data_IF_619975231154
#
_entry.id   IF_619975231154
#
_cell.length_a   1.000
_cell.length_b   1.000
_cell.length_c   1.000
_cell.angle_alpha   90.00
_cell.angle_beta   90.00
_cell.angle_gamma   90.00
#
_symmetry.space_group_name_H-M   'P 1'
#
loop_
_entity.id
_entity.type
_entity.pdbx_description
1 polymer ?
#
# COMPACT_ATOMS: atom_id res chain seq x y z
N UNK A 1 -19.91 -21.56 6.70
CA UNK A 1 -19.76 -20.23 5.94
C UNK A 1 -19.14 -18.76 6.25
N UNK A 2 -17.89 -19.36 6.13
CA UNK A 2 -16.69 -18.42 6.31
C UNK A 2 -15.90 -17.50 5.02
N UNK A 3 -16.21 -18.36 3.73
CA UNK A 3 -15.42 -18.16 2.84
C UNK A 3 -15.86 -16.92 2.15
N UNK A 4 -17.20 -16.26 2.03
CA UNK A 4 -17.55 -15.21 1.41
C UNK A 4 -17.03 -13.79 2.47
N UNK A 5 -17.08 -13.84 3.36
CA UNK A 5 -16.29 -12.75 4.42
C UNK A 5 -15.15 -11.94 3.59
N UNK A 6 -14.09 -13.34 3.40
CA UNK A 6 -12.33 -12.56 3.17
C UNK A 6 -12.85 -12.31 1.60
N UNK A 7 -13.70 -12.29 0.89
CA UNK A 7 -13.41 -11.45 -0.87
C UNK A 7 -13.50 -9.83 -0.35
N UNK A 8 -14.38 -9.83 0.75
CA UNK A 8 -14.73 -7.93 0.98
C UNK A 8 -13.82 -7.38 1.38
N UNK A 9 -13.32 -8.24 2.59
CA UNK A 9 -11.95 -7.38 3.44
C UNK A 9 -10.80 -6.84 3.23
N UNK A 10 -11.09 -5.49 3.57
CA UNK A 10 -10.01 -4.78 2.39
C UNK A 10 -8.57 -4.33 4.37
N UNK A 11 -9.12 -4.09 5.43
CA UNK A 11 -8.45 -3.85 6.58
C UNK A 11 -9.16 -4.53 7.66
N UNK A 12 -8.44 -5.52 8.43
CA UNK A 12 -8.57 -5.76 9.76
C UNK A 12 -7.63 -5.84 10.63
N UNK A 13 -8.26 -5.15 11.87
CA UNK A 13 -7.63 -4.48 13.26
C UNK A 13 -8.09 -5.53 14.32
N UNK A 14 -7.14 -6.19 14.39
CA UNK A 14 -7.56 -7.06 15.82
C UNK A 14 -6.59 -6.67 17.39
N UNK A 15 -7.65 -6.56 18.50
CA UNK A 15 -6.76 -5.97 19.78
C UNK A 15 -6.04 -5.34 19.93
N UNK A 16 -5.94 -3.89 18.93
CA UNK A 16 -4.50 -2.97 18.86
C UNK A 16 -4.49 -2.24 19.98
N UNK A 17 -3.66 -2.53 20.72
CA UNK A 17 -3.48 -1.42 21.90
C UNK A 17 -2.33 -0.27 22.11
N UNK A 18 -2.26 0.85 21.88
CA UNK A 18 -0.73 1.75 22.22
C UNK A 18 -0.71 2.49 23.07
N UNK A 19 0.10 3.04 23.81
CA UNK A 19 0.35 4.41 24.92
C UNK A 19 1.52 4.98 24.83
N UNK A 20 2.26 5.86 25.38
CA UNK A 20 2.86 6.61 25.27
C UNK A 20 3.85 6.60 26.91
N UNK A 21 4.71 5.93 27.46
CA UNK A 21 4.79 5.47 28.98
C UNK A 21 3.98 5.18 29.43
N UNK A 22 3.52 6.03 30.42
CA UNK A 22 2.28 5.51 31.39
C UNK A 22 0.63 5.73 30.79
N UNK A 23 0.58 6.34 29.71
CA UNK A 23 -0.83 7.17 29.37
C UNK A 23 -0.51 6.17 27.65
N UNK A 24 -1.88 5.15 28.43
CA UNK A 24 -2.40 4.16 27.26
C UNK A 24 -3.27 5.54 26.35
N UNK A 25 -3.40 5.28 25.04
CA UNK A 25 -4.06 6.06 23.98
C UNK A 25 -5.35 6.04 23.31
N UNK A 26 -4.89 4.00 23.13
CA UNK A 26 -6.60 3.55 23.03
C UNK A 26 -6.09 1.92 23.21
N UNK A 27 -6.75 1.33 23.66
CA UNK A 27 -7.06 -0.31 24.04
C UNK A 27 -7.71 -1.15 23.19
N UNK A 28 -7.28 -2.08 23.37
CA UNK A 28 -8.07 -3.43 22.31
C UNK A 28 -9.03 -2.84 21.53
N UNK A 29 -8.71 -2.29 20.58
CA UNK A 29 -9.14 -1.90 19.61
C UNK A 29 -9.87 -2.49 18.38
N UNK A 30 -10.34 -3.58 17.90
CA UNK A 30 -10.96 -4.19 16.75
C UNK A 30 -11.85 -3.53 16.08
N UNK A 31 -11.38 -3.63 14.63
CA UNK A 31 -12.54 -3.86 13.29
C UNK A 31 -12.15 -4.37 12.45
N UNK A 32 -13.28 -4.26 11.37
CA UNK A 32 -13.09 -4.36 10.05
C UNK A 32 -13.40 -3.69 8.87
N UNK A 33 -12.89 -3.21 8.07
CA UNK A 33 -12.78 -2.24 6.56
C UNK A 33 -13.40 -3.34 6.20
N UNK A 34 -14.47 -2.84 5.05
CA UNK A 34 -15.08 -4.20 4.07
C UNK A 34 -14.87 -2.87 2.61
N UNK A 35 -15.02 -3.65 1.50
CA UNK A 35 -14.91 -3.02 0.28
C UNK A 35 -16.12 -1.76 0.11
N UNK A 36 -16.05 -0.75 -0.29
CA UNK A 36 -16.87 0.20 -0.36
C UNK A 36 -17.41 0.95 0.96
N UNK A 37 -16.38 0.53 1.98
CA UNK A 37 -17.25 1.57 3.66
C UNK A 37 -16.25 2.52 3.31
N UNK A 38 -16.88 3.53 3.95
CA UNK A 38 -16.08 4.60 4.78
C UNK A 38 -15.99 4.80 6.80
N UNK A 39 -15.39 4.64 7.19
CA UNK A 39 -15.06 4.78 8.18
C UNK A 39 -14.74 6.23 9.23
N UNK A 40 -15.22 6.69 9.88
CA UNK A 40 -15.10 7.99 10.37
C UNK A 40 -14.13 7.95 11.50
N UNK A 41 -12.96 8.79 11.75
CA UNK A 41 -12.20 8.48 12.97
C UNK A 41 -12.36 10.10 13.97
N UNK A 42 -13.30 10.12 15.07
CA UNK A 42 -14.06 11.09 15.47
C UNK A 42 -12.63 11.43 16.88
N UNK A 43 -12.71 12.08 17.20
CA UNK A 43 -12.08 12.33 18.91
C UNK A 43 -11.40 13.77 18.51
N UNK A 44 -10.71 14.26 20.16
CA UNK A 44 -10.87 15.99 20.70
C UNK A 44 -9.11 15.77 19.62
N UNK A 45 -8.41 17.08 19.99
CA UNK A 45 -6.87 16.77 19.70
C UNK A 45 -6.13 16.45 20.74
N UNK A 46 -5.14 15.83 20.47
CA UNK A 46 -4.37 15.09 21.11
C UNK A 46 -4.88 13.58 21.84
N UNK A 47 -6.42 13.49 21.38
CA UNK A 47 -6.53 11.72 21.88
C UNK A 47 -5.91 10.95 20.90
N UNK A 48 -4.67 10.60 19.89
CA UNK A 48 -4.41 9.40 19.23
C UNK A 48 -4.74 9.45 17.96
N UNK A 49 -5.97 10.07 17.52
CA UNK A 49 -6.25 9.93 15.94
C UNK A 49 -4.86 9.45 14.98
N UNK A 50 -4.15 10.70 14.88
CA UNK A 50 -2.54 10.55 14.27
C UNK A 50 -1.91 9.06 14.33
N UNK A 51 -1.96 9.19 15.43
CA UNK A 51 -1.14 7.71 16.21
C UNK A 51 -1.80 6.51 15.66
N UNK A 52 -3.37 6.19 15.60
CA UNK A 52 -4.25 5.31 15.41
C UNK A 52 -3.39 5.29 13.58
N UNK A 53 -3.43 6.84 12.90
CA UNK A 53 -3.78 6.26 11.42
C UNK A 53 -1.97 6.16 11.17
N UNK A 54 -0.85 6.12 12.04
CA UNK A 54 0.45 5.94 11.42
C UNK A 54 0.45 4.25 12.08
N UNK A 55 -0.27 3.72 12.72
CA UNK A 55 -0.25 2.50 13.22
C UNK A 55 -0.85 1.78 11.94
N UNK A 56 -2.18 2.23 11.38
CA UNK A 56 -2.54 1.36 10.43
C UNK A 56 -1.53 1.75 8.88
N UNK A 57 -1.18 2.84 8.72
CA UNK A 57 -0.45 2.69 7.82
C UNK A 57 1.04 2.47 7.73
N UNK A 58 1.25 1.78 8.70
CA UNK A 58 2.76 0.88 9.40
C UNK A 58 4.04 1.72 9.68
N UNK A 59 3.75 3.38 9.68
CA UNK A 59 4.31 3.82 10.19
C UNK A 59 4.93 4.02 11.46
N UNK A 60 4.33 3.52 12.23
CA UNK A 60 4.50 3.34 13.72
C UNK A 60 3.71 2.09 14.32
N UNK A 61 4.84 1.05 14.94
CA UNK A 61 4.34 -0.25 15.40
C UNK A 61 3.42 -0.22 16.74
N UNK A 62 2.38 -0.75 16.41
CA UNK A 62 1.44 -0.86 18.17
C UNK A 62 2.12 -1.55 18.94
N UNK A 63 1.96 -1.39 20.06
CA UNK A 63 2.37 -2.36 21.53
C UNK A 63 2.08 -3.32 21.32
N UNK A 64 0.18 -3.67 20.66
CA UNK A 64 -0.29 -5.13 20.70
C UNK A 64 -1.66 -4.51 20.02
N UNK A 65 -1.37 -5.93 19.31
CA UNK A 65 -2.60 -6.38 18.21
C UNK A 65 -1.65 -6.14 16.66
N UNK A 66 -2.80 -6.71 16.05
CA UNK A 66 -1.77 -6.98 14.75
C UNK A 66 -3.03 -5.93 14.10
N UNK A 67 -2.47 -5.33 12.46
CA UNK A 67 -2.82 -5.03 11.47
C UNK A 67 -2.71 -5.77 10.31
N UNK A 68 -3.91 -5.97 9.66
CA UNK A 68 -3.57 -6.74 8.59
C UNK A 68 -4.12 -6.08 7.56
N UNK A 69 -3.56 -5.91 6.35
CA UNK A 69 -4.22 -5.14 4.92
C UNK A 69 -4.58 -6.64 3.75
N UNK A 70 -5.29 -6.69 3.09
CA UNK A 70 -5.99 -7.48 2.25
C UNK A 70 -4.55 -7.60 1.12
N UNK A 71 -4.35 -8.78 0.29
CA UNK A 71 -3.27 -8.70 -0.67
C UNK A 71 -4.04 -7.85 -1.57
N UNK A 72 -2.75 -7.37 -2.56
CA UNK A 72 -2.78 -6.72 -3.53
C UNK A 72 -3.81 -5.11 -3.53
N UNK A 73 -4.16 -4.87 -2.03
CA UNK A 73 -4.17 -3.47 -1.57
C UNK A 73 -3.04 -2.11 -1.25
N UNK A 74 -3.83 -1.40 -2.73
CA UNK A 74 -2.59 -0.02 -2.25
C UNK A 74 -3.05 0.75 -1.32
N UNK A 75 -2.09 0.92 -0.29
CA UNK A 75 -2.63 2.15 0.95
C UNK A 75 -2.30 3.57 0.64
N UNK A 76 -3.02 4.71 0.32
CA UNK A 76 -2.77 5.75 0.52
C UNK A 76 -2.92 6.25 1.76
N UNK A 77 -2.06 7.14 2.05
CA UNK A 77 -1.91 7.79 3.20
C UNK A 77 -2.19 9.65 2.72
N UNK A 78 -2.27 10.63 3.07
CA UNK A 78 -2.71 11.91 3.03
C UNK A 78 -2.54 12.94 4.49
N UNK A 79 -1.18 12.97 4.48
CA UNK A 79 -0.81 13.38 5.64
C UNK A 79 -1.58 15.35 6.14
N UNK A 80 -1.50 15.57 6.73
CA UNK A 80 -2.56 16.63 7.39
C UNK A 80 -0.95 17.73 7.26
N UNK A 81 -0.01 17.48 7.00
CA UNK A 81 1.33 18.15 7.12
C UNK A 81 2.12 17.55 5.81
N UNK A 82 1.13 17.37 4.43
CA UNK A 82 2.25 17.21 3.25
C UNK A 82 3.67 17.56 2.78
N UNK A 83 4.42 17.17 3.38
CA UNK A 83 6.03 17.74 3.19
C UNK A 83 6.30 17.22 1.65
N UNK A 84 6.09 18.36 0.77
CA UNK A 84 6.47 18.62 -0.62
C UNK A 84 8.30 18.45 -0.63
N UNK A 85 8.89 17.58 -0.99
CA UNK A 85 10.54 17.76 -0.73
C UNK A 85 11.27 19.07 -1.68
N UNK A 86 11.82 19.91 -1.25
CA UNK A 86 11.85 21.07 -2.05
C UNK A 86 12.97 20.73 -3.27
N UNK A 87 12.69 21.05 -4.13
CA UNK A 87 13.09 21.04 -6.02
C UNK A 87 12.02 20.41 -6.73
N UNK A 88 11.62 19.53 -5.37
CA UNK A 88 10.15 19.20 -6.54
C UNK A 88 8.76 19.69 -7.33
N UNK A 89 8.80 19.18 -8.97
CA UNK A 89 7.84 20.04 -9.52
C UNK A 89 6.15 19.20 -9.18
N UNK A 90 5.40 20.12 -9.43
CA UNK A 90 3.56 19.22 -8.97
C UNK A 90 3.78 17.94 -9.93
N UNK A 91 4.52 17.96 -11.39
CA UNK A 91 4.58 16.58 -11.79
C UNK A 91 5.54 15.39 -11.35
N UNK A 92 6.61 16.14 -10.58
CA UNK A 92 7.41 14.80 -9.85
C UNK A 92 6.86 14.40 -9.21
N UNK A 93 6.03 15.48 -8.14
CA UNK A 93 4.89 14.90 -7.04
C UNK A 93 3.84 13.91 -6.90
N UNK A 94 3.01 13.99 -8.59
CA UNK A 94 2.16 13.47 -9.17
C UNK A 94 2.34 11.93 -9.87
N UNK A 95 4.00 12.08 -10.94
CA UNK A 95 4.49 11.41 -10.52
C UNK A 95 5.22 9.86 -9.86
N UNK A 96 5.86 10.76 -8.19
CA UNK A 96 5.93 9.37 -7.47
C UNK A 96 4.70 8.66 -7.00
N UNK A 97 3.54 9.22 -7.01
CA UNK A 97 2.53 8.59 -6.73
C UNK A 97 2.02 7.54 -7.27
N UNK A 98 2.72 7.11 -8.29
CA UNK A 98 2.89 6.55 -9.93
C UNK A 98 4.11 5.62 -9.91
N UNK A 99 5.52 5.46 -8.77
CA UNK A 99 6.48 5.21 -9.34
C UNK A 99 6.84 3.59 -9.52
N UNK A 100 6.13 3.05 -8.87
CA UNK A 100 5.69 1.60 -8.94
C UNK A 100 5.59 1.13 -11.04
N UNK A 101 4.81 1.86 -11.43
CA UNK A 101 4.40 1.82 -12.69
C UNK A 101 5.81 2.05 -13.57
N UNK A 102 6.53 2.88 -13.07
CA UNK A 102 8.14 3.66 -13.87
C UNK A 102 8.86 1.82 -13.64
N UNK A 103 9.15 1.65 -12.44
CA UNK A 103 10.19 0.43 -11.54
C UNK A 103 9.49 -0.33 -12.44
N UNK A 104 7.85 -0.83 -12.46
CA UNK A 104 7.85 -1.86 -13.57
C UNK A 104 8.28 -1.82 -15.15
N UNK A 105 7.91 -0.79 -15.20
CA UNK A 105 8.50 -0.31 -17.08
C UNK A 105 10.15 -0.78 -16.96
N UNK A 106 10.86 0.10 -16.04
CA UNK A 106 11.86 -0.21 -16.11
C UNK A 106 12.83 -2.04 -15.71
N UNK A 107 12.10 -2.78 -15.26
CA UNK A 107 11.97 -4.41 -14.90
C UNK A 107 11.67 -4.85 -16.19
N UNK A 108 10.95 -4.60 -17.14
CA UNK A 108 10.81 -4.94 -18.40
C UNK A 108 11.63 -4.70 -19.28
N UNK A 109 12.02 -3.57 -19.19
CA UNK A 109 13.07 -3.41 -19.71
C UNK A 109 14.77 -4.00 -19.82
N UNK A 110 14.63 -4.19 -18.47
CA UNK A 110 15.62 -4.99 -17.85
C UNK A 110 15.62 -6.32 -18.86
N UNK A 111 14.45 -7.20 -18.09
CA UNK A 111 14.16 -8.73 -18.44
C UNK A 111 14.56 -8.42 -20.27
N UNK A 112 14.04 -7.50 -21.02
CA UNK A 112 14.00 -7.48 -22.89
C UNK A 112 15.79 -7.77 -22.72
N UNK A 113 16.89 -6.90 -22.34
CA UNK A 113 18.06 -7.16 -22.36
C UNK A 113 18.51 -8.28 -21.77
N UNK A 114 18.08 -9.02 -20.93
CA UNK A 114 18.42 -10.48 -20.89
C UNK A 114 18.21 -11.42 -21.70
N UNK A 115 16.86 -11.63 -22.11
CA UNK A 115 16.41 -12.44 -23.50
C UNK A 115 17.67 -12.55 -24.66
N UNK A 116 18.29 -11.50 -24.85
CA UNK A 116 19.42 -11.73 -25.71
C UNK A 116 20.47 -12.78 -25.43
N UNK A 117 20.64 -12.92 -24.30
CA UNK A 117 21.86 -13.98 -23.63
C UNK A 117 21.01 -14.82 -23.07
N UNK A 118 19.42 -15.45 -22.84
CA UNK A 118 18.96 -16.57 -22.11
C UNK A 118 18.83 -17.22 -22.97
N UNK A 119 18.70 -18.49 -22.53
CA UNK A 119 18.29 -19.63 -23.15
C UNK A 119 17.14 -19.84 -23.46
N UNK A 120 16.40 -21.07 -23.73
CA UNK A 120 15.16 -21.13 -24.56
C UNK A 120 14.32 -21.63 -23.35
N UNK A 121 14.69 -22.24 -22.22
CA UNK A 121 13.63 -21.99 -21.15
C UNK A 121 13.66 -21.19 -20.20
N UNK A 122 14.59 -20.28 -19.93
CA UNK A 122 14.68 -18.80 -19.23
C UNK A 122 13.71 -17.65 -20.59
N UNK A 123 13.86 -17.66 -21.86
CA UNK A 123 13.12 -17.08 -22.83
C UNK A 123 11.79 -16.83 -22.13
N UNK A 124 11.35 -18.11 -22.32
CA UNK A 124 9.91 -18.42 -22.29
C UNK A 124 9.77 -18.00 -21.00
N UNK A 125 10.23 -17.99 -20.00
CA UNK A 125 9.89 -17.60 -18.60
C UNK A 125 10.02 -15.92 -18.83
N UNK A 126 10.96 -15.64 -19.65
CA UNK A 126 10.88 -13.48 -19.21
C UNK A 126 9.85 -13.12 -20.30
N UNK A 127 9.80 -14.21 -21.14
CA UNK A 127 8.46 -13.75 -21.97
C UNK A 127 7.03 -13.14 -21.46
N UNK A 128 7.30 -14.56 -20.65
CA UNK A 128 6.05 -14.66 -19.81
C UNK A 128 5.41 -13.33 -18.92
N UNK A 129 6.28 -13.18 -17.90
CA UNK A 129 6.81 -12.17 -16.86
C UNK A 129 6.84 -10.70 -17.37
N UNK A 130 7.21 -10.69 -18.77
CA UNK A 130 7.10 -9.33 -19.79
C UNK A 130 5.28 -8.91 -19.62
N UNK A 131 5.18 -10.29 -20.57
CA UNK A 131 3.56 -9.84 -20.85
C UNK A 131 2.78 -9.77 -19.73
N UNK A 132 3.02 -10.37 -18.95
CA UNK A 132 2.05 -9.38 -17.37
C UNK A 132 2.36 -8.45 -16.88
N UNK A 133 3.42 -7.94 -17.19
CA UNK A 133 4.03 -6.59 -16.62
C UNK A 133 3.70 -5.66 -17.96
N UNK A 134 3.70 -5.72 -19.17
CA UNK A 134 2.96 -5.01 -20.14
C UNK A 134 1.35 -5.05 -19.85
N UNK A 135 0.67 -6.16 -19.85
CA UNK A 135 -0.27 -6.03 -19.46
C UNK A 135 -1.07 -5.16 -18.60
N UNK A 136 -0.41 -5.43 -17.40
CA UNK A 136 -0.49 -4.15 -15.99
C UNK A 136 -0.25 -2.87 -16.69
N UNK A 137 0.76 -2.38 -17.09
CA UNK A 137 0.95 -1.25 -17.77
C UNK A 137 -0.01 -0.54 -18.95
N UNK A 138 -0.61 -1.26 -19.26
CA UNK A 138 -1.64 -1.32 -20.60
C UNK A 138 -2.89 -0.51 -19.73
N UNK A 139 -3.33 -1.58 -18.75
CA UNK A 139 -4.60 -1.47 -18.00
C UNK A 139 -4.24 -0.31 -17.08
N UNK A 140 -3.34 0.47 -17.00
CA UNK A 140 -3.09 1.79 -16.01
C UNK A 140 -3.11 2.91 -17.01
N UNK A 141 -3.42 2.97 -18.36
CA UNK A 141 -2.93 3.97 -19.20
C UNK A 141 -1.54 4.52 -19.22
N UNK A 142 -0.07 3.80 -18.89
CA UNK A 142 0.87 4.13 -18.45
C UNK A 142 1.50 4.82 -19.67
N UNK A 143 0.77 4.26 -20.77
CA UNK A 143 1.86 5.05 -22.61
C UNK A 143 1.08 6.32 -23.10
N UNK A 144 -0.13 6.39 -22.13
CA UNK A 144 -1.16 7.99 -22.51
C UNK A 144 -0.97 9.20 -22.34
#
# INVERSE_FOLDING_TARGET
>A
MPVFKEIFMILEVKNLSHGFGDRAIFENVSFRLLKGEHIGLIGANGEGKSTFMNIITGHLMPDEGTVEWAKNVRVGYLDQHAVLEKGMTIRDVLKSAFSYLFDMEADMNRMFEQMGEASPEEMEKLLEETGTIQELLEHHDFYM
#
